data_IF_868833151232
#
_entry.id   IF_868833151232
#
_cell.length_a   1.000
_cell.length_b   1.000
_cell.length_c   1.000
_cell.angle_alpha   90.00
_cell.angle_beta   90.00
_cell.angle_gamma   90.00
#
_symmetry.space_group_name_H-M   'P 1'
#
loop_
_entity.id
_entity.type
_entity.pdbx_description
1 polymer ?
#
# COMPACT_ATOMS: atom_id res chain seq x y z
N UNK A 1 -29.97 -25.25 43.77
CA UNK A 1 -29.06 -26.29 44.46
C UNK A 1 -27.36 -25.79 44.53
N UNK A 2 -26.84 -25.12 45.19
CA UNK A 2 -25.65 -24.45 45.43
C UNK A 2 -24.80 -25.43 45.73
N UNK A 3 -23.87 -25.47 44.66
CA UNK A 3 -22.62 -25.95 44.65
C UNK A 3 -21.44 -25.51 44.67
N UNK A 4 -20.87 -25.09 45.99
CA UNK A 4 -19.60 -24.38 46.63
C UNK A 4 -18.39 -24.95 46.54
N UNK A 5 -16.94 -23.67 46.04
CA UNK A 5 -16.11 -24.50 46.57
C UNK A 5 -15.18 -25.14 45.57
N UNK A 6 -13.89 -24.80 45.29
CA UNK A 6 -12.69 -25.01 45.28
C UNK A 6 -11.41 -24.33 45.16
N UNK A 7 -11.42 -23.19 45.82
CA UNK A 7 -10.53 -22.00 45.15
C UNK A 7 -8.74 -22.89 45.44
N UNK A 8 -7.84 -23.00 44.92
CA UNK A 8 -6.57 -23.42 44.75
C UNK A 8 -5.41 -22.22 44.87
N UNK A 9 -5.28 -21.45 45.63
CA UNK A 9 -4.37 -20.37 45.50
C UNK A 9 -2.75 -20.99 45.77
N UNK A 10 -1.91 -21.13 44.67
CA UNK A 10 -0.61 -21.59 44.58
C UNK A 10 0.11 -20.31 45.07
N UNK A 11 1.03 -20.13 45.82
CA UNK A 11 1.62 -18.72 46.54
C UNK A 11 3.14 -20.00 46.04
N UNK A 12 4.04 -19.49 45.14
CA UNK A 12 5.29 -20.09 45.06
C UNK A 12 6.28 -18.40 45.38
N UNK A 13 6.91 -18.12 46.42
CA UNK A 13 7.71 -16.93 46.30
C UNK A 13 9.44 -17.93 46.86
N UNK A 14 10.25 -16.53 46.18
CA UNK A 14 11.70 -16.46 46.42
C UNK A 14 12.59 -17.61 45.78
N UNK A 15 13.42 -17.12 45.13
CA UNK A 15 14.89 -17.09 45.80
C UNK A 15 15.77 -16.00 44.76
N UNK A 16 16.42 -14.85 45.37
CA UNK A 16 17.33 -13.90 44.33
C UNK A 16 18.30 -14.29 43.74
N UNK A 17 18.45 -13.88 42.35
CA UNK A 17 20.01 -12.99 42.93
C UNK A 17 20.29 -11.69 41.68
N UNK A 18 20.47 -10.28 42.62
CA UNK A 18 21.06 -9.11 41.25
C UNK A 18 22.67 -9.03 41.95
N UNK A 19 23.46 -8.96 41.09
CA UNK A 19 23.92 -7.94 40.93
C UNK A 19 25.14 -7.27 39.52
N UNK A 20 24.54 -5.84 38.98
CA UNK A 20 25.41 -5.46 38.82
C UNK A 20 26.82 -5.57 38.07
N UNK A 21 27.59 -4.89 37.08
CA UNK A 21 28.93 -4.62 36.88
C UNK A 21 29.50 -5.40 35.06
N UNK A 22 29.77 -3.99 34.60
CA UNK A 22 31.11 -3.84 33.83
C UNK A 22 31.10 -4.20 32.24
N UNK A 23 30.43 -2.79 31.48
CA UNK A 23 31.40 -2.13 30.52
C UNK A 23 31.04 -3.42 29.22
N UNK A 24 30.72 -2.58 28.15
CA UNK A 24 31.79 -1.92 27.39
C UNK A 24 30.86 -1.50 25.91
N UNK A 25 30.46 0.02 25.67
CA UNK A 25 29.86 0.33 24.16
C UNK A 25 31.11 0.13 23.64
N UNK A 26 31.77 -0.90 22.83
CA UNK A 26 31.84 -0.61 21.64
C UNK A 26 31.35 -0.20 20.46
N UNK A 27 31.43 1.15 20.49
CA UNK A 27 31.15 1.62 19.03
C UNK A 27 31.84 1.13 17.72
N UNK A 28 30.88 0.98 16.59
CA UNK A 28 31.04 0.98 15.22
C UNK A 28 32.07 -0.28 14.58
N UNK A 29 31.77 -0.69 14.01
CA UNK A 29 32.61 -0.16 12.41
C UNK A 29 30.98 0.21 10.88
N UNK A 30 31.37 1.65 11.01
CA UNK A 30 30.88 1.95 10.04
C UNK A 30 31.61 0.82 8.86
N UNK A 31 30.90 0.38 8.07
CA UNK A 31 30.99 -0.62 6.71
C UNK A 31 30.64 0.65 5.87
N UNK A 32 31.44 1.48 5.14
CA UNK A 32 31.80 2.44 4.08
C UNK A 32 32.36 1.60 2.91
N UNK A 33 31.23 0.94 1.88
CA UNK A 33 32.57 0.78 1.07
C UNK A 33 31.42 0.85 -0.38
N UNK A 34 31.96 2.13 -1.24
CA UNK A 34 31.40 2.91 -2.48
C UNK A 34 31.25 1.47 -3.62
N UNK A 35 30.30 1.86 -4.56
CA UNK A 35 30.32 1.02 -5.88
C UNK A 35 31.83 1.38 -6.82
N UNK A 36 32.17 0.15 -6.99
CA UNK A 36 33.30 0.43 -8.10
C UNK A 36 33.27 0.78 -9.22
N UNK A 37 33.44 2.19 -10.08
CA UNK A 37 33.57 2.85 -11.02
C UNK A 37 34.33 1.27 -12.35
N UNK A 38 33.40 1.03 -13.63
CA UNK A 38 34.51 0.79 -14.59
C UNK A 38 33.45 1.79 -15.78
N UNK A 39 34.42 2.19 -16.19
CA UNK A 39 34.35 3.27 -17.47
C UNK A 39 34.66 2.84 -18.79
N UNK A 40 33.71 3.04 -19.26
CA UNK A 40 33.31 2.82 -21.20
C UNK A 40 32.80 4.24 -21.47
N UNK A 41 33.57 5.20 -22.51
CA UNK A 41 33.35 6.15 -22.71
C UNK A 41 32.51 6.05 -24.19
N UNK A 42 31.05 6.65 -24.05
CA UNK A 42 30.36 6.87 -25.20
C UNK A 42 30.18 8.18 -25.89
N UNK A 43 30.87 8.74 -26.52
CA UNK A 43 31.01 10.01 -27.44
C UNK A 43 29.41 9.66 -28.31
N UNK A 44 28.57 10.69 -27.51
CA UNK A 44 27.46 10.99 -28.72
C UNK A 44 27.75 12.73 -28.51
N UNK A 45 27.58 13.34 -29.93
CA UNK A 45 27.66 14.49 -30.07
C UNK A 45 26.79 15.51 -30.22
N UNK A 46 27.21 16.79 -29.66
CA UNK A 46 25.75 17.77 -29.43
C UNK A 46 25.37 18.13 -30.60
N UNK A 47 24.43 17.80 -31.68
CA UNK A 47 23.73 18.50 -32.56
C UNK A 47 22.80 20.15 -32.09
N UNK A 48 23.47 21.23 -32.14
CA UNK A 48 22.94 22.00 -32.54
C UNK A 48 22.71 22.04 -34.47
N UNK A 49 21.83 22.96 -34.55
CA UNK A 49 21.08 23.46 -35.89
C UNK A 49 19.71 24.24 -35.81
N UNK A 50 19.85 25.13 -35.44
CA UNK A 50 20.10 26.53 -36.39
C UNK A 50 18.63 26.51 -37.46
N UNK A 51 17.50 27.81 -37.00
CA UNK A 51 17.02 28.53 -37.92
C UNK A 51 17.85 29.28 -38.42
N UNK A 52 17.35 30.32 -39.74
CA UNK A 52 15.96 30.08 -40.50
C UNK A 52 16.46 29.59 -42.09
N UNK A 53 15.05 29.57 -42.66
CA UNK A 53 15.13 31.20 -43.69
C UNK A 53 14.16 31.98 -43.97
N UNK A 54 13.90 33.38 -44.33
CA UNK A 54 12.96 33.80 -44.93
C UNK A 54 12.53 34.27 -46.40
N UNK A 55 12.05 34.50 -46.75
CA UNK A 55 11.08 35.46 -48.22
C UNK A 55 10.18 34.82 -48.56
N UNK A 56 8.74 35.21 -48.45
CA UNK A 56 8.70 36.83 -49.13
C UNK A 56 7.96 36.02 -50.48
N UNK A 57 6.43 36.41 -50.22
CA UNK A 57 5.78 37.21 -51.13
C UNK A 57 3.94 37.34 -50.77
N UNK A 58 3.15 38.37 -51.00
CA UNK A 58 1.75 38.75 -50.34
C UNK A 58 1.43 39.93 -51.93
N UNK A 59 0.64 39.33 -52.83
CA UNK A 59 -0.82 40.18 -52.02
C UNK A 59 -2.02 39.50 -52.74
N UNK A 60 -2.98 39.95 -52.79
CA UNK A 60 -4.04 40.37 -51.88
C UNK A 60 -5.80 39.39 -51.91
N UNK A 61 -5.94 38.25 -51.29
CA UNK A 61 -6.75 38.26 -51.38
C UNK A 61 -8.24 38.86 -50.45
N UNK A 62 -8.93 39.73 -51.15
CA UNK A 62 -10.08 40.07 -50.59
C UNK A 62 -11.43 39.05 -50.68
N UNK A 63 -11.29 38.79 -49.57
CA UNK A 63 -12.57 37.85 -49.06
C UNK A 63 -13.32 38.42 -47.57
N UNK A 64 -14.69 39.16 -48.13
CA UNK A 64 -15.41 39.15 -47.15
C UNK A 64 -15.52 38.46 -45.93
N UNK A 65 -16.05 39.63 -44.77
CA UNK A 65 -16.07 39.57 -43.29
C UNK A 65 -17.47 39.10 -43.06
N UNK A 66 -17.61 37.26 -43.52
CA UNK A 66 -19.73 37.06 -43.26
C UNK A 66 -19.14 36.70 -41.40
N UNK A 67 -19.20 38.01 -40.65
CA UNK A 67 -19.52 37.66 -39.18
C UNK A 67 -20.58 36.67 -39.35
N UNK A 68 -21.00 35.84 -38.54
CA UNK A 68 -22.21 34.96 -38.79
C UNK A 68 -22.18 35.46 -37.13
N UNK A 69 -23.61 36.12 -36.62
CA UNK A 69 -24.28 36.44 -35.79
C UNK A 69 -24.27 35.39 -34.83
N UNK A 70 -23.01 35.40 -34.15
CA UNK A 70 -23.05 33.84 -32.99
C UNK A 70 -24.58 33.98 -32.14
N UNK A 71 -26.08 33.27 -32.82
CA UNK A 71 -27.27 33.25 -31.85
C UNK A 71 -26.71 32.61 -30.64
N UNK A 72 -26.65 32.88 -29.80
CA UNK A 72 -26.47 31.97 -28.10
C UNK A 72 -27.10 31.19 -28.21
N UNK A 73 -26.37 30.03 -29.15
CA UNK A 73 -26.66 28.45 -28.35
C UNK A 73 -26.55 28.28 -26.78
N UNK A 74 -27.59 27.80 -25.85
CA UNK A 74 -27.98 27.59 -24.82
C UNK A 74 -26.28 26.71 -24.22
N UNK A 75 -26.08 26.98 -23.30
CA UNK A 75 -24.64 27.20 -22.57
C UNK A 75 -25.38 25.37 -21.91
N UNK A 76 -24.97 24.55 -23.00
CA UNK A 76 -24.69 22.90 -22.55
C UNK A 76 -23.17 22.93 -21.60
N UNK A 77 -23.95 22.88 -20.52
CA UNK A 77 -22.85 22.66 -19.27
C UNK A 77 -22.47 21.18 -19.92
N UNK A 78 -21.37 21.51 -20.08
CA UNK A 78 -20.05 20.23 -20.79
C UNK A 78 -20.06 19.62 -18.72
N UNK A 79 -20.75 18.79 -18.27
CA UNK A 79 -20.40 18.24 -17.14
C UNK A 79 -18.91 18.14 -16.69
N UNK A 80 -18.19 18.70 -16.30
CA UNK A 80 -16.86 18.92 -15.85
C UNK A 80 -16.26 17.85 -16.28
N UNK A 81 -14.76 17.96 -16.85
CA UNK A 81 -14.07 16.75 -16.77
C UNK A 81 -13.39 16.65 -15.74
N UNK A 82 -14.17 16.67 -14.57
CA UNK A 82 -13.79 16.17 -12.71
C UNK A 82 -12.45 15.20 -13.63
N UNK A 83 -10.88 15.29 -13.69
CA UNK A 83 -9.88 14.43 -13.53
C UNK A 83 -10.73 13.39 -12.31
N UNK A 84 -10.11 12.01 -12.50
CA UNK A 84 -10.70 11.14 -11.49
C UNK A 84 -9.63 12.00 -10.24
N UNK A 85 -10.43 11.66 -8.65
CA UNK A 85 -9.41 12.08 -7.86
C UNK A 85 -8.68 10.84 -7.24
N UNK A 86 -7.73 11.25 -7.14
CA UNK A 86 -6.62 9.56 -6.71
C UNK A 86 -7.48 9.61 -5.24
N UNK A 87 -7.26 8.52 -4.73
CA UNK A 87 -7.52 8.17 -3.60
C UNK A 87 -5.92 9.01 -2.80
N UNK A 88 -6.20 9.05 -1.55
CA UNK A 88 -5.53 9.63 -0.50
C UNK A 88 -5.77 8.77 1.22
N UNK A 89 -4.51 8.20 1.51
CA UNK A 89 -4.54 7.87 2.91
C UNK A 89 -5.04 7.87 3.99
N UNK A 90 -5.19 9.36 4.19
CA UNK A 90 -5.76 9.88 5.10
C UNK A 90 -7.18 10.69 4.23
N UNK A 91 -8.15 10.05 3.36
CA UNK A 91 -9.15 10.25 2.87
C UNK A 91 -10.25 9.88 3.22
N UNK A 92 -11.61 10.33 3.65
CA UNK A 92 -12.45 10.05 4.29
C UNK A 92 -12.94 8.29 3.99
N UNK A 93 -12.85 7.93 2.81
CA UNK A 93 -13.22 7.17 2.52
C UNK A 93 -12.41 5.51 3.04
N UNK A 94 -10.91 6.02 3.06
CA UNK A 94 -9.82 4.99 3.56
C UNK A 94 -10.15 5.49 5.17
N UNK A 95 -10.53 6.71 6.01
CA UNK A 95 -10.54 6.40 7.35
C UNK A 95 -11.94 5.41 7.52
N UNK A 96 -13.36 6.04 6.64
CA UNK A 96 -14.10 5.27 7.73
C UNK A 96 -13.97 3.48 6.90
N UNK A 97 -13.45 3.31 5.93
CA UNK A 97 -12.89 1.82 5.83
C UNK A 97 -11.74 0.62 6.62
N UNK A 98 -11.30 2.21 7.57
CA UNK A 98 -10.66 1.15 8.79
C UNK A 98 -11.14 1.02 9.98
N UNK A 99 -12.19 2.38 9.82
CA UNK A 99 -13.26 2.20 11.19
C UNK A 99 -14.40 1.04 10.97
N UNK A 100 -14.53 0.42 9.94
CA UNK A 100 -15.38 -0.37 9.51
C UNK A 100 -14.90 -2.02 9.89
N UNK A 101 -13.61 -1.96 9.90
CA UNK A 101 -12.82 -3.05 10.19
C UNK A 101 -13.00 -4.01 12.04
N UNK A 102 -13.53 -4.93 12.16
CA UNK A 102 -13.63 -5.21 13.71
C UNK A 102 -11.91 -4.81 13.95
N UNK A 103 -12.06 -4.24 15.78
CA UNK A 103 -10.80 -4.51 16.80
C UNK A 103 -10.56 -6.03 16.35
N UNK A 104 -8.96 -5.94 16.60
CA UNK A 104 -8.21 -6.89 17.14
C UNK A 104 -8.00 -7.24 18.46
N UNK A 105 -7.24 -6.07 18.87
CA UNK A 105 -7.06 -5.45 20.00
C UNK A 105 -7.73 -4.86 20.53
N UNK A 106 -8.44 -4.21 21.95
CA UNK A 106 -8.86 -3.86 22.11
C UNK A 106 -8.29 -2.28 22.64
N UNK A 107 -9.10 -1.15 22.13
CA UNK A 107 -8.67 0.28 21.87
C UNK A 107 -7.56 0.25 21.05
N UNK A 108 -7.25 -0.20 20.49
CA UNK A 108 -6.30 -0.56 19.03
C UNK A 108 -6.58 -0.20 18.20
N UNK A 109 -6.42 1.11 17.38
CA UNK A 109 -7.18 1.24 15.72
C UNK A 109 -6.45 0.48 15.21
N UNK A 110 -7.02 0.40 13.80
CA UNK A 110 -6.00 0.32 12.26
C UNK A 110 -5.77 1.84 11.95
N UNK A 111 -4.34 1.36 11.30
CA UNK A 111 -4.04 2.61 10.72
C UNK A 111 -3.83 2.33 9.28
N UNK A 112 -4.16 2.97 8.39
CA UNK A 112 -3.78 3.13 7.29
C UNK A 112 -1.78 3.70 6.52
N UNK A 113 -1.28 2.39 5.88
CA UNK A 113 0.17 2.73 6.27
C UNK A 113 0.73 2.53 4.67
N UNK A 114 0.03 2.32 4.22
CA UNK A 114 0.80 1.97 2.74
C UNK A 114 -0.59 2.46 1.56
N UNK A 115 -0.52 2.65 0.25
CA UNK A 115 -1.45 2.32 -0.80
C UNK A 115 -0.67 1.91 -1.99
N UNK A 116 -1.25 1.10 -2.86
CA UNK A 116 -0.88 1.18 -4.01
C UNK A 116 -0.48 2.47 -4.97
N UNK A 117 -0.95 1.89 -6.37
CA UNK A 117 -1.14 3.07 -7.32
C UNK A 117 -2.84 3.99 -6.84
N UNK A 118 -2.54 5.24 -6.30
CA UNK A 118 -3.60 5.87 -5.80
C UNK A 118 -4.88 6.05 -7.19
N UNK A 119 -4.07 6.37 -7.94
CA UNK A 119 -4.88 6.64 -9.36
C UNK A 119 -5.77 5.77 -10.14
N UNK A 120 -5.20 4.79 -9.65
CA UNK A 120 -5.62 3.32 -10.35
C UNK A 120 -7.33 2.93 -9.90
N UNK A 121 -7.94 2.87 -11.42
CA UNK A 121 -9.48 2.10 -10.80
C UNK A 121 -9.71 1.25 -10.14
N UNK A 122 -8.44 -0.26 -9.38
CA UNK A 122 -8.12 -0.94 -8.36
C UNK A 122 -7.03 -0.86 -8.04
N UNK A 123 -7.26 -0.28 -6.75
CA UNK A 123 -6.23 -0.33 -5.50
C UNK A 123 -6.21 -0.98 -4.23
N UNK A 124 -5.11 -0.57 -3.76
CA UNK A 124 -5.77 -1.08 -2.28
C UNK A 124 -4.76 -0.45 -1.09
N UNK A 125 -5.26 -0.54 0.20
CA UNK A 125 -4.56 0.15 1.30
C UNK A 125 -4.15 -0.81 2.10
N UNK A 126 -2.46 -0.91 2.53
CA UNK A 126 -2.30 -1.73 3.89
C UNK A 126 -2.81 -0.79 5.07
N UNK A 127 -3.98 -1.51 6.21
CA UNK A 127 -3.93 -1.83 7.52
C UNK A 127 -3.29 -2.08 8.37
N UNK A 128 -2.20 -1.50 8.90
CA UNK A 128 -1.44 -2.06 10.34
C UNK A 128 -2.32 -1.68 11.24
N UNK A 129 -1.74 -2.63 12.90
CA UNK A 129 -2.09 -2.33 13.91
C UNK A 129 -1.43 -1.09 14.50
N UNK A 130 -2.27 -0.23 14.91
CA UNK A 130 -1.47 0.84 15.76
C UNK A 130 -0.65 1.15 16.94
N UNK A 131 0.84 0.86 16.73
CA UNK A 131 2.02 0.47 17.47
C UNK A 131 2.16 -0.77 17.21
N UNK A 132 2.09 -1.39 16.23
CA UNK A 132 2.33 -3.01 15.73
C UNK A 132 3.74 -2.91 15.42
N UNK A 133 4.11 -4.44 15.47
CA UNK A 133 5.08 -4.87 15.32
C UNK A 133 4.94 -5.76 13.64
N UNK A 134 6.29 -6.45 13.25
CA UNK A 134 6.07 -7.37 12.27
C UNK A 134 5.17 -8.67 12.68
N UNK A 135 5.30 -9.01 13.56
CA UNK A 135 4.28 -9.83 13.89
C UNK A 135 2.76 -9.81 14.35
N UNK A 136 2.59 -8.05 14.17
CA UNK A 136 1.14 -7.76 14.38
C UNK A 136 0.20 -8.16 13.08
N UNK A 137 -0.92 -8.47 13.37
CA UNK A 137 -1.67 -8.03 12.84
C UNK A 137 -2.22 -6.85 11.55
N UNK A 138 -2.05 -7.42 10.17
CA UNK A 138 -2.42 -6.79 8.44
C UNK A 138 -3.47 -7.19 8.32
N UNK A 139 -3.99 -5.87 7.85
CA UNK A 139 -5.04 -6.09 6.67
C UNK A 139 -5.29 -5.85 5.50
N UNK A 140 -5.37 -5.92 4.01
CA UNK A 140 -5.42 -5.37 2.59
C UNK A 140 -6.81 -4.88 2.68
N UNK A 141 -6.81 -3.49 1.89
CA UNK A 141 -8.10 -3.18 1.80
C UNK A 141 -8.33 -2.96 0.20
N UNK A 142 -9.14 -3.31 -0.23
CA UNK A 142 -9.30 -3.26 -1.85
C UNK A 142 -10.34 -1.95 -2.22
N UNK A 143 -9.82 -1.18 -3.10
CA UNK A 143 -10.79 0.16 -3.31
C UNK A 143 -10.99 0.31 -5.07
N UNK A 144 -11.73 0.46 -5.56
CA UNK A 144 -12.17 0.65 -7.18
C UNK A 144 -12.67 2.20 -7.13
N UNK A 145 -12.20 2.90 -8.02
CA UNK A 145 -12.60 4.16 -8.44
C UNK A 145 -12.54 5.07 -7.10
N UNK A 146 -12.16 4.60 -6.00
CA UNK A 146 -11.90 5.56 -4.35
C UNK A 146 -13.13 4.79 -3.70
N UNK A 147 -14.03 4.12 -3.90
CA UNK A 147 -14.83 3.47 -3.50
C UNK A 147 -14.12 2.00 -2.59
N UNK A 148 -14.58 1.43 -1.15
CA UNK A 148 -13.63 0.68 -0.71
C UNK A 148 -15.04 -0.80 -0.51
N UNK A 149 -14.44 -1.87 -1.26
CA UNK A 149 -14.49 -3.01 -1.43
C UNK A 149 -14.67 -4.46 -0.32
N UNK A 150 -13.73 -3.76 0.05
CA UNK A 150 -13.25 -5.27 1.72
C UNK A 150 -12.23 -5.32 1.42
N UNK A 151 -11.63 -6.38 2.26
CA UNK A 151 -10.50 -6.68 2.61
C UNK A 151 -10.68 -8.28 1.86
N UNK A 152 -9.10 -8.34 1.72
CA UNK A 152 -8.61 -9.80 0.85
C UNK A 152 -8.70 -10.51 1.31
N UNK A 153 -8.47 -11.12 2.90
CA UNK A 153 -9.11 -11.80 4.46
C UNK A 153 -10.24 -11.67 5.04
N UNK A 154 -10.87 -12.34 5.18
CA UNK A 154 -12.05 -12.32 7.04
C UNK A 154 -10.87 -12.01 7.63
N UNK A 155 -9.91 -12.56 8.69
CA UNK A 155 -8.92 -12.59 9.34
C UNK A 155 -7.89 -11.54 9.08
N UNK A 156 -7.40 -10.89 9.63
CA UNK A 156 -6.33 -10.49 9.45
C UNK A 156 -5.20 -11.02 9.38
N UNK A 157 -3.99 -11.36 9.26
CA UNK A 157 -2.57 -12.32 9.14
C UNK A 157 -1.42 -11.11 9.30
N UNK A 158 -0.33 -11.62 10.54
CA UNK A 158 1.01 -10.89 10.20
C UNK A 158 1.60 -11.50 9.19
N UNK A 159 2.32 -11.00 9.37
CA UNK A 159 3.79 -10.39 7.96
C UNK A 159 3.37 -10.54 6.72
N UNK A 160 2.00 -9.72 6.33
CA UNK A 160 1.04 -10.06 5.79
C UNK A 160 1.71 -8.23 4.08
N UNK A 161 1.97 -8.62 3.07
CA UNK A 161 2.35 -7.70 2.09
C UNK A 161 1.73 -7.70 1.05
N UNK A 162 1.77 -6.30 0.18
CA UNK A 162 1.67 -6.57 -1.63
C UNK A 162 2.78 -6.61 -1.79
N UNK A 163 2.76 -7.61 -2.95
CA UNK A 163 3.81 -8.15 -3.49
C UNK A 163 4.11 -7.32 -5.68
N UNK A 164 2.57 -7.50 -5.86
CA UNK A 164 2.66 -6.98 -7.10
C UNK A 164 0.95 -6.50 -7.29
N UNK A 165 0.93 -5.09 -8.71
CA UNK A 165 -0.59 -4.86 -8.74
C UNK A 165 -0.38 -4.39 -10.37
N UNK A 166 -1.51 -4.77 -10.72
CA UNK A 166 -1.61 -4.65 -12.25
C UNK A 166 -3.13 -3.51 -11.90
N UNK A 167 -3.95 -3.89 -13.58
CA UNK A 167 -4.96 -2.78 -13.86
C UNK A 167 -6.45 -3.85 -12.74
N UNK A 168 -6.09 -5.29 -12.83
CA UNK A 168 -7.50 -5.69 -12.55
C UNK A 168 -6.69 -6.78 -11.19
N UNK A 169 -5.86 -7.03 -10.95
CA UNK A 169 -5.25 -7.91 -10.22
C UNK A 169 -4.00 -7.55 -9.06
N UNK A 170 -4.24 -7.44 -7.99
CA UNK A 170 -3.42 -7.52 -6.81
C UNK A 170 -3.10 -8.84 -6.27
N UNK A 171 -1.67 -9.16 -5.79
CA UNK A 171 -0.74 -10.15 -5.26
C UNK A 171 -0.43 -10.02 -4.29
N UNK A 172 -1.01 -10.72 -3.25
CA UNK A 172 -0.34 -10.21 -1.46
C UNK A 172 0.40 -11.41 -1.78
N UNK A 173 1.35 -11.04 -0.52
CA UNK A 173 2.21 -12.37 -0.33
C UNK A 173 1.56 -12.30 1.53
N UNK A 174 1.96 -13.24 1.87
CA UNK A 174 1.42 -14.16 3.27
C UNK A 174 3.03 -14.96 3.97
N UNK A 175 3.33 -14.46 4.90
CA UNK A 175 4.05 -15.32 5.53
C UNK A 175 4.12 -15.69 6.88
N UNK A 176 5.34 -16.73 7.64
CA UNK A 176 4.46 -17.60 8.78
C UNK A 176 5.98 -18.07 9.47
N UNK A 177 6.01 -18.00 10.53
CA UNK A 177 7.05 -18.45 11.90
C UNK A 177 6.85 -19.96 11.47
N UNK A 178 8.26 -20.63 11.55
CA UNK A 178 8.33 -21.96 11.35
C UNK A 178 9.53 -22.26 12.00
N UNK A 179 8.89 -23.19 13.31
CA UNK A 179 10.13 -23.62 14.25
C UNK A 179 10.45 -22.90 15.40
N UNK A 180 11.61 -22.53 15.14
CA UNK A 180 12.28 -21.79 16.40
C UNK A 180 12.30 -20.08 15.98
N UNK A 181 11.77 -19.58 14.67
CA UNK A 181 11.73 -18.41 14.24
C UNK A 181 11.85 -17.22 14.94
N UNK A 182 12.47 -16.16 14.78
CA UNK A 182 12.54 -14.96 16.04
C UNK A 182 11.16 -14.33 15.29
N UNK A 183 10.64 -13.99 16.56
CA UNK A 183 9.02 -13.55 16.68
C UNK A 183 8.86 -12.69 15.17
N UNK A 184 10.13 -11.57 14.56
CA UNK A 184 9.71 -10.39 13.79
C UNK A 184 10.48 -10.87 12.44
N UNK A 185 10.71 -12.07 12.47
CA UNK A 185 11.47 -12.69 11.17
C UNK A 185 11.14 -14.08 10.87
N UNK A 186 10.35 -14.20 10.45
CA UNK A 186 9.36 -15.67 9.61
C UNK A 186 10.04 -16.03 8.73
N UNK A 187 10.60 -17.23 8.11
CA UNK A 187 10.79 -17.65 6.77
C UNK A 187 10.13 -18.87 6.27
N UNK A 188 8.51 -18.83 7.10
CA UNK A 188 8.25 -19.57 5.93
C UNK A 188 7.17 -18.47 5.06
N UNK A 189 6.76 -19.06 3.87
CA UNK A 189 6.17 -18.63 2.48
C UNK A 189 7.58 -17.84 1.56
N UNK A 190 7.19 -16.95 0.88
CA UNK A 190 5.62 -16.38 1.02
C UNK A 190 4.85 -17.37 0.26
N UNK A 191 3.36 -17.08 0.43
CA UNK A 191 2.52 -17.78 -0.32
C UNK A 191 1.81 -16.32 -1.17
N UNK A 192 2.11 -16.87 -2.08
CA UNK A 192 1.42 -15.31 -2.89
C UNK A 192 -0.10 -16.00 -3.42
N UNK A 193 -0.86 -14.99 -3.09
CA UNK A 193 -2.42 -14.97 -3.49
C UNK A 193 -2.66 -13.83 -4.40
N UNK A 194 -3.58 -14.29 -5.51
CA UNK A 194 -3.95 -13.01 -6.20
C UNK A 194 -5.71 -12.81 -5.86
N UNK A 195 -5.83 -11.64 -6.08
CA UNK A 195 -7.07 -11.06 -5.68
C UNK A 195 -7.64 -10.25 -7.18
N UNK A 196 -8.58 -10.68 -7.84
CA UNK A 196 -8.86 -9.64 -9.54
C UNK A 196 -10.22 -9.75 -8.83
N UNK A 197 -10.14 -8.45 -9.38
CA UNK A 197 -11.25 -7.10 -9.47
C UNK A 197 -11.64 -8.22 -11.02
N UNK A 198 -13.28 -8.03 -11.00
CA UNK A 198 -14.02 -8.13 -12.78
C UNK A 198 -15.18 -6.94 -12.88
N UNK A 199 -14.53 -6.18 -12.28
CA UNK A 199 -15.13 -4.57 -12.13
C UNK A 199 -16.40 -4.06 -11.23
N UNK A 200 -16.91 -4.99 -10.69
CA UNK A 200 -18.02 -5.12 -9.46
C UNK A 200 -17.56 -6.00 -8.33
N UNK A 201 -16.77 -6.59 -8.14
CA UNK A 201 -16.41 -7.96 -7.10
C UNK A 201 -15.17 -7.92 -7.08
N UNK A 202 -14.46 -8.31 -5.58
CA UNK A 202 -12.84 -9.01 -5.68
C UNK A 202 -13.17 -10.72 -5.52
N UNK A 203 -12.04 -11.08 -6.34
CA UNK A 203 -11.95 -12.87 -5.82
C UNK A 203 -10.71 -13.26 -6.06
N UNK A 204 -10.57 -14.03 -4.78
CA UNK A 204 -9.77 -14.54 -4.35
C UNK A 204 -9.43 -15.87 -4.96
N UNK A 205 -8.41 -15.82 -5.90
CA UNK A 205 -7.68 -16.77 -6.99
C UNK A 205 -7.12 -18.48 -6.66
N UNK A 206 -6.50 -17.43 -4.90
CA UNK A 206 -5.64 -18.64 -4.53
C UNK A 206 -5.90 -19.02 -3.59
N UNK A 207 -5.64 -20.67 -2.76
CA UNK A 207 -5.94 -20.54 -1.30
C UNK A 207 -5.41 -20.10 -0.92
N UNK A 208 -5.69 -19.68 0.56
CA UNK A 208 -4.69 -19.46 1.41
C UNK A 208 -4.52 -20.74 2.05
N UNK A 209 -2.87 -21.10 2.59
CA UNK A 209 -2.12 -22.00 3.25
C UNK A 209 -2.42 -22.03 4.46
N UNK A 210 -2.91 -23.52 4.68
CA UNK A 210 -2.94 -23.51 6.39
C UNK A 210 -2.25 -23.19 7.45
N UNK A 211 -0.78 -22.83 7.16
CA UNK A 211 0.54 -22.52 8.27
C UNK A 211 -0.28 -20.78 8.19
N UNK A 212 -0.85 -20.34 7.34
CA UNK A 212 -0.84 -18.60 7.34
C UNK A 212 -2.33 -18.71 8.34
N UNK A 213 -3.91 -19.38 8.16
CA UNK A 213 -4.20 -19.79 9.16
C UNK A 213 -4.35 -20.18 10.44
N UNK A 214 -3.32 -20.76 10.47
CA UNK A 214 -2.86 -21.69 12.02
C UNK A 214 -4.06 -22.88 12.11
N UNK A 215 -4.33 -23.63 11.24
CA UNK A 215 -5.89 -24.45 11.62
C UNK A 215 -5.37 -25.75 10.68
#
# INVERSE_FOLDING_TARGET
MKRLLLVAISVMAFVACGNSEGGNATAAPESSAAPGQQNVPQTFVPSSGSLPPIIEDRPPGTRTEVVPRAEAAPATRTPGSQSPVCLDLASTTVTDALASLPQYFDGVPWVATQIGDPCASFTWVRADTSGGTASSPVQVLFFADGDYLGTGTSEPYAFTFVDSQSVDTITVGYRWPVGDDANANPTGGPALIRYQWDGSSVTMLDALPVEVTGS
#
